data_IF_212587517601
#
_entry.id   IF_212587517601
#
_cell.length_a   1.000
_cell.length_b   1.000
_cell.length_c   1.000
_cell.angle_alpha   90.00
_cell.angle_beta   90.00
_cell.angle_gamma   90.00
#
_symmetry.space_group_name_H-M   'P 1'
#
loop_
_entity.id
_entity.type
_entity.pdbx_description
1 polymer ?
#
# COMPACT_ATOMS: atom_id res chain seq x y z
N UNK A 1 20.77 2.15 19.72
CA UNK A 1 21.39 2.88 17.84
C UNK A 1 20.11 2.93 16.91
N UNK A 2 19.99 3.36 16.42
CA UNK A 2 18.93 3.68 15.53
C UNK A 2 19.01 2.05 14.20
N UNK A 3 18.31 1.79 13.85
CA UNK A 3 18.45 0.83 13.25
C UNK A 3 18.69 1.36 11.44
N UNK A 4 18.95 1.29 10.06
CA UNK A 4 19.58 1.85 8.98
C UNK A 4 18.01 1.70 8.12
N UNK A 5 17.28 0.82 8.54
CA UNK A 5 15.85 0.70 8.12
C UNK A 5 15.27 2.40 8.82
N UNK A 6 15.61 2.55 10.05
CA UNK A 6 14.20 3.33 10.26
C UNK A 6 15.03 4.75 10.12
N UNK A 7 16.28 5.42 9.66
CA UNK A 7 17.01 6.20 9.42
C UNK A 7 16.19 6.16 7.83
N UNK A 8 16.06 5.41 6.73
CA UNK A 8 15.23 5.67 5.46
C UNK A 8 13.84 6.13 6.08
N UNK A 9 13.14 5.53 6.51
CA UNK A 9 11.76 5.88 7.14
C UNK A 9 11.92 6.97 7.47
N UNK A 10 12.41 7.83 8.55
CA UNK A 10 12.49 8.83 8.76
C UNK A 10 12.56 9.87 7.51
N UNK A 11 13.99 9.62 6.77
CA UNK A 11 13.59 10.27 5.56
C UNK A 11 12.70 10.20 4.12
N UNK A 12 12.25 9.43 4.22
CA UNK A 12 10.82 9.28 3.57
C UNK A 12 9.76 10.09 3.72
N UNK A 13 9.23 9.78 5.52
CA UNK A 13 8.68 10.77 6.10
C UNK A 13 8.87 12.26 5.78
N UNK A 14 10.20 13.05 5.73
CA UNK A 14 10.49 14.16 5.71
C UNK A 14 10.45 14.70 4.51
N UNK A 15 10.86 14.19 3.53
CA UNK A 15 11.33 14.56 1.95
C UNK A 15 9.81 14.09 0.86
N UNK A 16 9.42 13.24 1.26
CA UNK A 16 8.61 12.64 0.26
C UNK A 16 6.93 12.95 1.03
N UNK A 17 6.49 13.12 2.24
CA UNK A 17 5.06 13.00 2.90
C UNK A 17 5.29 14.24 4.02
N UNK A 18 6.17 15.23 4.06
CA UNK A 18 6.87 16.16 4.19
C UNK A 18 6.25 16.18 5.77
N UNK A 19 6.18 15.65 6.74
CA UNK A 19 5.91 15.40 8.36
C UNK A 19 7.61 15.56 8.78
N UNK A 20 7.29 16.36 10.01
CA UNK A 20 8.73 16.52 10.97
C UNK A 20 8.97 15.17 11.74
N UNK A 21 8.08 14.54 12.32
CA UNK A 21 8.40 13.47 12.90
C UNK A 21 6.77 12.39 12.79
N UNK A 22 7.39 11.33 12.82
CA UNK A 22 6.42 10.09 13.14
C UNK A 22 5.59 10.44 14.79
N UNK A 23 3.94 10.27 14.50
CA UNK A 23 2.70 10.40 16.11
C UNK A 23 2.88 9.00 16.32
N UNK A 24 2.62 8.87 17.65
CA UNK A 24 2.65 7.41 18.42
C UNK A 24 3.19 6.65 18.30
N UNK A 25 2.28 5.55 17.80
CA UNK A 25 2.98 4.40 17.37
C UNK A 25 3.09 3.74 15.88
N UNK A 26 3.30 4.80 15.26
CA UNK A 26 3.59 4.52 13.60
C UNK A 26 4.81 4.40 13.74
N UNK A 27 6.50 4.88 14.10
CA UNK A 27 7.74 4.54 14.06
C UNK A 27 7.81 2.81 14.17
N UNK A 28 7.21 2.59 15.47
CA UNK A 28 7.45 1.02 15.70
C UNK A 28 6.42 0.14 14.82
N UNK A 29 5.56 0.61 14.51
CA UNK A 29 4.83 -0.53 13.52
C UNK A 29 5.51 -0.33 11.74
N UNK A 30 5.71 0.87 11.44
CA UNK A 30 6.58 0.92 10.28
C UNK A 30 7.91 -0.44 10.48
N UNK A 31 8.73 0.44 11.49
CA UNK A 31 10.26 -0.88 11.87
C UNK A 31 9.37 -2.03 11.60
N UNK A 32 8.72 -2.68 12.32
CA UNK A 32 7.62 -3.96 12.44
C UNK A 32 7.76 -4.25 11.29
N UNK A 33 7.34 -3.61 10.04
CA UNK A 33 6.74 -4.27 8.83
C UNK A 33 7.97 -4.23 7.63
N UNK A 34 8.87 -3.40 8.43
CA UNK A 34 9.98 -3.18 7.14
C UNK A 34 10.55 -3.93 7.19
N UNK A 35 10.34 -4.48 8.59
CA UNK A 35 11.61 -6.23 9.09
C UNK A 35 10.90 -7.41 8.36
N UNK A 36 9.52 -7.23 7.84
CA UNK A 36 8.92 -8.10 7.35
C UNK A 36 8.27 -8.88 8.39
N UNK A 37 7.74 -8.49 9.77
CA UNK A 37 6.69 -9.10 10.45
C UNK A 37 5.30 -8.88 10.42
N UNK A 38 4.53 -9.41 10.31
CA UNK A 38 2.97 -9.28 10.52
C UNK A 38 2.39 -7.87 11.23
N UNK A 39 1.53 -7.35 11.65
CA UNK A 39 0.62 -6.44 12.27
C UNK A 39 -0.08 -6.29 12.28
N UNK A 40 -1.03 -6.66 13.67
CA UNK A 40 -2.53 -6.00 13.26
C UNK A 40 -2.67 -4.63 14.14
N UNK A 41 -3.16 -3.53 12.85
CA UNK A 41 -2.77 -1.81 13.74
C UNK A 41 -4.34 -1.65 14.12
N UNK A 42 -4.75 -1.53 15.01
CA UNK A 42 -6.00 -0.09 15.53
C UNK A 42 -5.88 1.00 15.63
N UNK A 43 -5.64 2.06 14.49
CA UNK A 43 -5.56 3.56 15.44
C UNK A 43 -7.26 3.88 14.40
N UNK A 44 -7.26 5.21 15.08
CA UNK A 44 -8.54 5.96 14.84
C UNK A 44 -8.24 6.30 13.47
N UNK A 45 -9.23 6.86 13.35
CA UNK A 45 -9.11 7.96 11.60
C UNK A 45 -8.22 9.32 11.77
N UNK A 46 -7.64 9.31 10.62
CA UNK A 46 -6.90 10.54 10.77
C UNK A 46 -5.71 10.50 11.56
N UNK A 47 -5.25 9.21 12.14
CA UNK A 47 -4.17 9.30 12.89
C UNK A 47 -3.05 8.77 11.95
N UNK A 48 -3.12 8.92 10.67
CA UNK A 48 -1.83 8.55 9.76
C UNK A 48 -1.89 7.05 9.26
N UNK A 49 -3.01 6.50 9.96
CA UNK A 49 -2.64 5.02 9.67
C UNK A 49 -1.76 4.41 7.84
N UNK A 50 -2.35 4.65 6.82
CA UNK A 50 -1.64 4.78 5.59
C UNK A 50 -0.35 4.87 5.67
N UNK A 51 0.13 5.86 6.48
CA UNK A 51 1.74 5.67 6.27
C UNK A 51 2.62 4.46 7.28
N UNK A 52 1.61 3.73 8.05
CA UNK A 52 2.67 2.56 8.70
C UNK A 52 2.39 1.47 7.24
N UNK A 53 1.57 1.50 6.53
CA UNK A 53 2.19 0.71 5.19
C UNK A 53 2.15 0.72 4.03
N UNK A 54 2.23 2.25 3.76
CA UNK A 54 2.85 3.04 2.41
C UNK A 54 4.65 3.10 2.84
N UNK A 55 4.80 3.74 4.18
CA UNK A 55 6.63 3.67 4.35
C UNK A 55 7.53 2.29 3.69
N UNK A 56 6.91 1.15 4.65
CA UNK A 56 8.08 -0.06 4.18
C UNK A 56 7.35 -0.58 3.23
N UNK A 57 6.16 -0.24 2.27
CA UNK A 57 6.06 -0.64 0.57
C UNK A 57 7.01 0.24 0.18
N UNK A 58 7.43 1.43 0.48
CA UNK A 58 8.47 2.16 -0.43
C UNK A 58 9.70 1.51 -0.05
N UNK A 59 10.11 0.82 1.05
CA UNK A 59 11.09 0.73 1.30
C UNK A 59 12.05 -0.76 1.30
N UNK A 60 10.71 -1.53 1.46
CA UNK A 60 10.90 -3.11 0.62
C UNK A 60 10.89 -3.47 -0.53
N UNK A 61 12.14 -4.49 -1.05
CA UNK A 61 11.59 -4.79 -2.60
C UNK A 61 10.49 -4.91 -3.04
N UNK A 62 10.39 -4.80 -4.39
CA UNK A 62 8.92 -5.32 -5.17
C UNK A 62 7.71 -3.91 -4.34
N UNK A 63 6.32 -4.69 -4.83
CA UNK A 63 5.64 -3.33 -4.99
C UNK A 63 3.98 -4.00 -3.78
N UNK A 64 3.94 -3.09 -2.93
CA UNK A 64 2.86 -2.93 -1.87
C UNK A 64 1.66 -2.99 -2.57
N UNK A 65 0.66 -3.97 -1.87
CA UNK A 65 -0.13 -4.48 -2.37
C UNK A 65 -1.42 -3.89 -1.58
N UNK A 66 -2.66 -3.26 -1.44
CA UNK A 66 -3.41 -2.64 -0.47
C UNK A 66 -4.56 -3.02 -0.85
N UNK A 67 -5.74 -3.85 0.32
CA UNK A 67 -6.38 -4.34 -0.72
C UNK A 67 -7.54 -3.03 0.70
N UNK A 68 -8.53 -2.59 -0.20
CA UNK A 68 -9.39 -1.77 0.34
C UNK A 68 -11.00 -1.70 -0.21
N UNK A 69 -12.13 -1.66 0.67
CA UNK A 69 -13.50 -1.51 -0.09
C UNK A 69 -13.42 -0.76 -0.36
N UNK A 70 -13.28 0.98 -0.08
CA UNK A 70 -13.83 1.67 -0.58
C UNK A 70 -13.31 2.49 -1.90
N UNK A 71 -13.63 2.50 -2.91
CA UNK A 71 -13.07 2.88 -4.16
C UNK A 71 -13.26 4.38 -4.47
N UNK A 72 -13.73 4.76 -3.89
CA UNK A 72 -13.92 6.53 -3.59
C UNK A 72 -12.49 7.02 -2.81
N UNK A 73 -12.05 6.12 -1.30
CA UNK A 73 -10.94 6.59 -1.22
C UNK A 73 -9.64 5.98 -1.74
N UNK A 74 -9.72 5.25 -2.12
CA UNK A 74 -8.46 4.46 -3.31
C UNK A 74 -8.07 5.20 -4.29
N UNK A 75 -8.99 5.90 -5.29
CA UNK A 75 -8.45 7.38 -6.12
C UNK A 75 -8.19 7.93 -4.73
N UNK A 76 -9.01 8.23 -3.83
CA UNK A 76 -8.11 9.46 -3.16
C UNK A 76 -6.36 9.70 -2.73
N UNK A 77 -6.59 7.94 -2.51
CA UNK A 77 -5.44 7.87 -2.13
C UNK A 77 -3.99 7.54 -3.31
N UNK A 78 -4.48 7.07 -4.41
CA UNK A 78 -3.81 7.33 -5.32
C UNK A 78 -3.36 8.27 -6.07
N UNK A 79 -4.23 8.99 -6.24
CA UNK A 79 -4.26 11.02 -6.71
C UNK A 79 -2.82 11.53 -5.45
N UNK A 80 -3.20 11.33 -4.18
CA UNK A 80 -2.59 11.75 -3.46
C UNK A 80 -1.06 11.10 -3.48
N UNK A 81 -0.71 10.05 -3.80
CA UNK A 81 0.55 9.40 -3.82
C UNK A 81 1.07 9.51 -5.26
N UNK A 82 0.43 9.73 -6.17
CA UNK A 82 0.88 10.20 -7.55
C UNK A 82 1.33 11.96 -7.13
N UNK A 83 0.85 12.70 -6.48
CA UNK A 83 0.93 14.17 -6.77
C UNK A 83 2.60 14.15 -5.37
N UNK A 84 2.87 13.23 -4.57
CA UNK A 84 3.75 13.07 -4.02
C UNK A 84 5.02 12.35 -4.94
N UNK A 85 4.88 11.80 -6.39
CA UNK A 85 5.53 11.31 -7.12
C UNK A 85 6.42 9.84 -7.02
N UNK A 86 5.34 9.51 -6.10
CA UNK A 86 5.08 8.00 -5.83
C UNK A 86 4.29 6.90 -6.83
N UNK A 87 4.38 5.78 -7.48
CA UNK A 87 3.99 5.32 -8.82
C UNK A 87 3.12 4.26 -7.77
N UNK A 88 1.66 4.98 -7.58
CA UNK A 88 0.88 4.03 -7.53
C UNK A 88 -0.05 3.73 -8.20
N UNK A 89 -1.08 2.65 -8.85
CA UNK A 89 -2.08 2.84 -9.45
C UNK A 89 -3.34 2.24 -8.50
N UNK A 90 -4.48 1.82 -8.95
CA UNK A 90 -5.32 1.04 -8.51
C UNK A 90 -6.40 -0.18 -9.66
N UNK A 91 -6.80 -1.03 -9.41
CA UNK A 91 -7.59 -2.13 -9.85
C UNK A 91 -8.60 -2.24 -9.44
N UNK A 92 -9.88 -2.16 -9.63
CA UNK A 92 -11.07 -2.04 -8.66
C UNK A 92 -12.37 -2.32 -10.29
N UNK A 93 -14.00 -2.61 -9.98
CA UNK A 93 -14.53 -2.96 -11.32
C UNK A 93 -14.87 -1.47 -11.75
N UNK A 94 -14.48 0.18 -11.32
CA UNK A 94 -14.60 0.81 -12.14
C UNK A 94 -13.65 1.22 -13.88
N UNK A 95 -12.82 0.37 -13.75
CA UNK A 95 -11.91 0.50 -15.21
C UNK A 95 -12.57 -0.43 -16.21
N UNK A 96 -12.02 0.11 -16.83
CA UNK A 96 -12.02 -0.20 -18.51
C UNK A 96 -10.72 -1.49 -18.62
N UNK A 97 -11.64 -2.40 -19.45
CA UNK A 97 -10.42 -3.74 -20.14
C UNK A 97 -8.69 -3.55 -20.35
N UNK A 98 -8.80 -1.67 -21.15
CA UNK A 98 -7.86 -0.99 -21.37
C UNK A 98 -7.17 -0.90 -20.42
N UNK A 99 -7.41 0.00 -19.40
CA UNK A 99 -6.97 0.17 -18.41
C UNK A 99 -6.35 -0.26 -17.13
N UNK A 100 -6.99 -1.50 -17.15
CA UNK A 100 -6.76 -3.17 -16.10
C UNK A 100 -5.21 -3.58 -16.72
N UNK A 101 -5.04 -3.75 -18.53
CA UNK A 101 -4.20 -4.34 -19.27
C UNK A 101 -2.89 -3.21 -18.99
N UNK A 102 -3.05 -1.95 -19.03
CA UNK A 102 -1.93 -1.01 -18.63
C UNK A 102 -1.35 -1.35 -17.42
N UNK A 103 -2.35 -1.45 -16.45
CA UNK A 103 -2.41 -1.25 -14.96
C UNK A 103 -1.21 -2.42 -14.54
N UNK A 104 -1.58 -3.81 -15.24
CA UNK A 104 -1.19 -4.90 -15.30
C UNK A 104 0.47 -4.98 -16.56
N UNK A 105 0.28 -4.61 -16.85
CA UNK A 105 1.80 -4.11 -17.97
C UNK A 105 2.74 -3.08 -16.73
N UNK A 106 2.77 -2.49 -16.15
CA UNK A 106 2.88 -1.64 -15.05
C UNK A 106 3.64 -2.50 -14.23
N UNK A 107 2.44 -3.17 -12.83
CA UNK A 107 3.12 -4.05 -12.45
C UNK A 107 3.75 -5.01 -12.95
N UNK A 108 4.27 -5.74 -13.63
CA UNK A 108 4.53 -6.72 -14.31
C UNK A 108 6.46 -6.43 -14.56
N UNK A 109 6.10 -4.89 -15.30
CA UNK A 109 7.59 -4.20 -15.56
C UNK A 109 8.06 -3.47 -13.99
N UNK A 110 7.83 -3.90 -12.83
CA UNK A 110 7.73 -3.32 -12.08
C UNK A 110 7.79 -1.79 -11.54
N UNK A 111 7.21 -0.86 -12.50
CA UNK A 111 6.90 0.39 -12.50
C UNK A 111 5.89 1.18 -11.42
N UNK A 112 5.48 0.14 -10.64
CA UNK A 112 4.68 0.82 -9.35
C UNK A 112 4.89 0.48 -7.96
N UNK A 113 5.22 1.37 -7.06
CA UNK A 113 5.53 1.22 -5.88
C UNK A 113 4.38 0.45 -4.97
N UNK A 114 3.32 1.02 -5.19
CA UNK A 114 1.91 0.72 -4.64
C UNK A 114 0.77 0.73 -5.64
N UNK A 115 0.21 -0.65 -5.51
CA UNK A 115 -1.12 -1.09 -5.71
C UNK A 115 -2.33 -1.38 -4.70
N UNK A 116 -3.71 -0.11 -5.00
CA UNK A 116 -4.89 -0.62 -4.22
C UNK A 116 -5.44 -1.57 -5.27
N UNK A 117 -6.33 -2.25 -4.50
CA UNK A 117 -7.52 -3.18 -5.28
C UNK A 117 -8.00 -3.67 -4.41
N UNK A 118 -9.30 -3.45 -4.98
CA UNK A 118 -10.46 -3.83 -4.06
C UNK A 118 -11.20 -5.41 -4.52
N UNK A 119 -11.88 -6.00 -3.19
CA UNK A 119 -11.78 -7.18 -2.68
C UNK A 119 -12.33 -8.21 -4.01
N UNK A 120 -13.67 -7.30 -4.32
CA UNK A 120 -14.01 -8.31 -5.40
C UNK A 120 -12.98 -8.56 -6.57
N UNK A 121 -12.19 -7.86 -6.93
CA UNK A 121 -10.98 -8.62 -8.02
C UNK A 121 -10.27 -9.93 -7.51
N UNK A 122 -9.70 -9.94 -6.03
CA UNK A 122 -9.06 -11.20 -5.60
C UNK A 122 -10.13 -12.20 -5.82
N UNK A 123 -11.55 -12.53 -6.36
CA UNK A 123 -11.95 -13.64 -6.91
C UNK A 123 -11.75 -14.06 -8.13
N UNK A 124 -10.74 -13.03 -9.10
CA UNK A 124 -10.65 -13.58 -9.87
C UNK A 124 -9.32 -14.03 -10.17
N UNK A 125 -9.45 -15.36 -10.91
CA UNK A 125 -7.99 -16.46 -11.25
C UNK A 125 -7.08 -15.02 -11.56
N UNK A 126 -7.36 -14.21 -12.77
CA UNK A 126 -6.49 -13.77 -13.15
C UNK A 126 -5.61 -12.75 -12.71
N UNK A 127 -6.56 -12.50 -11.69
CA UNK A 127 -5.60 -11.25 -10.83
C UNK A 127 -4.72 -11.97 -9.64
N UNK A 128 -5.10 -13.06 -9.19
CA UNK A 128 -4.31 -13.84 -8.03
C UNK A 128 -3.03 -14.05 -9.09
N UNK A 129 -3.38 -14.64 -10.62
CA UNK A 129 -2.21 -15.54 -11.41
C UNK A 129 -1.22 -13.96 -11.59
N UNK A 130 -1.43 -12.99 -11.73
CA UNK A 130 -0.99 -11.47 -11.60
C UNK A 130 0.06 -11.61 -10.46
N UNK A 131 -0.69 -11.27 -9.57
CA UNK A 131 -0.23 -11.01 -8.18
C UNK A 131 1.26 -12.17 -8.26
N UNK A 132 0.68 -13.50 -8.22
CA UNK A 132 1.74 -14.48 -8.11
C UNK A 132 3.09 -14.54 -9.02
N UNK A 133 3.43 -13.59 -9.74
CA UNK A 133 4.24 -13.01 -10.13
C UNK A 133 5.03 -12.31 -10.00
N UNK A 134 4.34 -11.28 -9.15
CA UNK A 134 5.11 -10.10 -8.56
C UNK A 134 6.05 -10.52 -7.56
N UNK A 135 6.79 -9.68 -7.28
CA UNK A 135 7.91 -9.61 -6.13
C UNK A 135 6.82 -8.27 -5.56
N UNK A 136 6.62 -9.31 -4.17
CA UNK A 136 5.35 -8.30 -3.31
C UNK A 136 6.18 -8.11 -2.30
N UNK A 137 6.47 -6.29 -1.88
CA UNK A 137 6.52 -6.11 -0.45
C UNK A 137 6.33 -6.47 0.65
N UNK A 138 4.64 -6.26 0.65
CA UNK A 138 3.39 -6.76 1.82
C UNK A 138 2.21 -6.46 1.03
N UNK A 139 1.35 -7.11 1.97
CA UNK A 139 0.04 -6.94 2.00
C UNK A 139 -0.82 -5.93 2.87
N UNK A 140 -1.24 -4.99 2.67
CA UNK A 140 -2.32 -4.46 3.70
C UNK A 140 -3.41 -4.49 3.32
N UNK A 141 -4.20 -4.82 4.41
CA UNK A 141 -5.76 -4.66 4.60
C UNK A 141 -6.22 -3.75 5.15
N UNK A 142 -6.80 -2.41 4.03
CA UNK A 142 -7.65 -1.76 4.83
C UNK A 142 -9.18 -2.37 5.28
N UNK A 143 -9.19 -0.83 6.25
CA UNK A 143 -11.15 -1.54 7.20
C UNK A 143 -11.14 -3.06 7.24
N UNK A 144 -9.93 -3.47 7.84
CA UNK A 144 -10.37 -4.85 8.15
C UNK A 144 -11.54 -5.56 8.69
N UNK A 145 -12.08 -4.20 9.68
CA UNK A 145 -13.27 -4.83 10.19
C UNK A 145 -14.47 -5.28 9.13
N UNK A 146 -14.22 -4.76 7.99
CA UNK A 146 -15.17 -5.39 6.82
C UNK A 146 -15.55 -6.80 6.70
N UNK A 147 -13.80 -7.27 6.81
CA UNK A 147 -13.44 -8.91 6.45
C UNK A 147 -14.40 -9.74 6.98
N UNK A 148 -14.76 -9.31 8.39
CA UNK A 148 -15.92 -10.09 9.02
C UNK A 148 -17.52 -9.71 8.35
N UNK A 149 -17.50 -8.97 7.55
CA UNK A 149 -18.83 -9.03 6.67
C UNK A 149 -18.69 -9.50 5.16
N UNK A 150 -17.60 -9.64 4.31
CA UNK A 150 -17.12 -10.19 3.47
C UNK A 150 -17.21 -11.83 3.14
N UNK A 151 -17.42 -12.30 3.84
CA UNK A 151 -17.39 -13.58 3.85
C UNK A 151 -16.22 -14.53 4.52
#
# INVERSE_FOLDING_TARGET
>A
MMEPSDSQAIVLLNTVFGYASFRGQQQAIISHLINGQDALVVMPTGSGKSLCFQIPALIRPGVGIVISPLIALMQDQVSALLQLGIKAAFLNSSLSFEEVQKTERKLLNGELDLLYIAPERLANQRTLDLIGRLTVALFAIDEAHCVSQWG
#
